data_IF_293046668369
#
_entry.id   IF_293046668369
#
_cell.length_a   1.000
_cell.length_b   1.000
_cell.length_c   1.000
_cell.angle_alpha   90.00
_cell.angle_beta   90.00
_cell.angle_gamma   90.00
#
_symmetry.space_group_name_H-M   'P 1'
#
loop_
_entity.id
_entity.type
_entity.pdbx_description
1 polymer ?
#
# COMPACT_ATOMS: atom_id res chain seq x y z
N UNK A 1 15.44 -52.97 -40.80
CA UNK A 1 16.44 -53.45 -41.82
C UNK A 1 16.04 -53.19 -43.32
N UNK A 2 16.64 -52.83 -44.28
CA UNK A 2 18.01 -51.80 -44.32
C UNK A 2 17.85 -50.17 -44.76
N UNK A 3 18.69 -49.35 -44.33
CA UNK A 3 20.05 -48.91 -45.00
C UNK A 3 20.51 -48.01 -44.27
N UNK A 4 22.16 -47.75 -43.93
CA UNK A 4 22.90 -47.11 -43.58
C UNK A 4 23.96 -45.35 -44.53
N UNK A 5 24.71 -45.49 -44.09
CA UNK A 5 25.30 -44.05 -44.98
C UNK A 5 24.79 -42.49 -45.20
N UNK A 6 25.83 -41.81 -44.39
CA UNK A 6 27.26 -41.80 -43.89
C UNK A 6 27.86 -40.20 -43.38
N UNK A 7 28.09 -39.82 -43.00
CA UNK A 7 28.59 -39.01 -42.70
C UNK A 7 30.18 -38.42 -44.00
N UNK A 8 29.51 -36.95 -43.80
CA UNK A 8 30.91 -36.35 -44.16
C UNK A 8 31.25 -34.81 -43.23
N UNK A 9 32.11 -34.29 -43.43
CA UNK A 9 32.54 -33.41 -42.61
C UNK A 9 33.52 -31.90 -42.83
N UNK A 10 33.43 -30.77 -42.29
CA UNK A 10 34.36 -29.70 -42.33
C UNK A 10 33.89 -28.61 -42.83
N UNK A 11 33.66 -27.80 -42.00
CA UNK A 11 34.61 -26.41 -42.53
C UNK A 11 34.80 -25.30 -40.54
N UNK A 12 35.72 -25.74 -40.32
CA UNK A 12 36.11 -24.61 -39.02
C UNK A 12 36.30 -23.08 -39.17
N UNK A 13 35.04 -22.15 -38.52
CA UNK A 13 35.71 -21.13 -39.08
C UNK A 13 36.00 -20.39 -37.08
N UNK A 14 37.71 -19.18 -37.37
CA UNK A 14 37.25 -19.18 -36.21
C UNK A 14 36.54 -18.33 -35.53
N UNK A 15 36.67 -18.46 -34.18
CA UNK A 15 36.12 -17.37 -33.34
C UNK A 15 37.29 -16.17 -33.37
N UNK A 16 36.47 -14.82 -33.75
CA UNK A 16 37.13 -13.64 -33.44
C UNK A 16 36.66 -13.50 -31.86
N UNK A 17 37.66 -13.42 -31.04
CA UNK A 17 37.70 -13.07 -29.67
C UNK A 17 36.96 -11.95 -29.40
N UNK A 18 35.73 -11.54 -29.06
CA UNK A 18 35.15 -9.99 -28.56
C UNK A 18 35.11 -10.71 -27.06
N UNK A 19 35.77 -9.50 -26.59
CA UNK A 19 36.00 -9.04 -24.84
C UNK A 19 34.22 -9.29 -25.13
N UNK A 20 34.27 -10.01 -23.30
CA UNK A 20 33.03 -9.81 -23.33
C UNK A 20 32.87 -8.06 -22.28
N UNK A 21 32.44 -7.68 -22.61
CA UNK A 21 31.35 -6.43 -22.28
C UNK A 21 30.39 -6.85 -21.19
N UNK A 22 30.05 -7.47 -19.92
CA UNK A 22 29.14 -7.96 -19.29
C UNK A 22 28.12 -6.59 -19.21
N UNK A 23 27.06 -6.49 -19.79
CA UNK A 23 25.58 -5.83 -19.94
C UNK A 23 24.75 -6.24 -19.73
N UNK A 24 24.02 -6.17 -17.53
CA UNK A 24 23.24 -6.80 -17.20
C UNK A 24 21.94 -6.83 -18.56
N UNK A 25 21.43 -7.65 -18.52
CA UNK A 25 19.94 -7.61 -19.20
C UNK A 25 19.27 -7.96 -17.61
N UNK A 26 18.07 -6.38 -17.96
CA UNK A 26 16.77 -7.06 -17.62
C UNK A 26 15.80 -6.00 -18.56
N UNK A 27 14.53 -6.98 -18.83
CA UNK A 27 13.52 -7.19 -19.91
C UNK A 27 12.68 -5.43 -19.47
N UNK A 28 12.23 -5.41 -20.64
CA UNK A 28 11.15 -4.19 -20.83
C UNK A 28 10.32 -4.35 -19.90
N UNK A 29 9.94 -3.29 -19.32
CA UNK A 29 8.63 -2.93 -18.72
C UNK A 29 7.94 -1.90 -19.15
N UNK A 30 6.78 -1.76 -19.84
CA UNK A 30 6.30 -0.46 -19.77
C UNK A 30 6.10 0.50 -19.18
N UNK A 31 6.70 1.87 -19.72
CA UNK A 31 6.78 2.83 -18.83
C UNK A 31 5.94 3.55 -18.76
N UNK A 32 4.97 3.40 -18.07
CA UNK A 32 3.93 5.24 -17.21
C UNK A 32 4.62 5.85 -16.70
N UNK A 33 5.50 7.10 -17.21
CA UNK A 33 5.91 7.74 -16.70
C UNK A 33 4.71 9.15 -16.43
N UNK A 34 4.22 9.16 -15.02
CA UNK A 34 3.73 10.45 -14.21
C UNK A 34 3.79 10.27 -12.75
N UNK A 35 3.80 9.05 -12.36
CA UNK A 35 3.39 9.50 -10.46
C UNK A 35 4.69 8.76 -9.63
N UNK A 36 5.96 9.72 -9.57
CA UNK A 36 6.78 9.41 -8.55
C UNK A 36 6.38 10.33 -7.56
N UNK A 37 5.72 9.24 -6.31
CA UNK A 37 5.28 9.61 -5.11
C UNK A 37 6.34 10.04 -4.26
N UNK A 38 6.58 11.32 -4.35
CA UNK A 38 7.65 11.86 -3.16
C UNK A 38 7.36 11.70 -1.72
N UNK A 39 7.80 10.55 -1.18
CA UNK A 39 8.01 10.26 0.30
C UNK A 39 8.88 11.29 1.15
N UNK A 40 8.52 12.45 1.53
CA UNK A 40 9.42 13.16 1.89
C UNK A 40 9.55 12.89 3.62
N UNK A 41 10.84 12.39 3.93
CA UNK A 41 11.23 12.16 5.02
C UNK A 41 10.65 13.05 6.15
N UNK A 42 9.92 12.18 7.04
CA UNK A 42 11.07 12.76 8.50
C UNK A 42 9.84 11.90 9.60
N UNK A 43 11.36 11.32 10.30
CA UNK A 43 10.91 10.43 11.37
C UNK A 43 9.81 9.35 11.46
N UNK A 44 10.33 7.49 11.44
CA UNK A 44 9.79 7.27 12.24
C UNK A 44 8.56 7.56 13.01
N UNK A 45 7.49 7.60 12.59
CA UNK A 45 6.72 7.55 13.90
C UNK A 45 5.67 6.73 13.79
N UNK A 46 6.44 5.65 14.01
CA UNK A 46 6.20 3.92 14.51
C UNK A 46 4.30 4.64 14.93
N UNK A 47 3.53 3.88 14.16
CA UNK A 47 2.35 3.85 14.84
C UNK A 47 2.27 3.28 16.05
N UNK A 48 2.41 3.77 17.14
CA UNK A 48 2.42 3.06 18.17
C UNK A 48 0.21 2.85 19.09
N UNK A 49 0.11 1.99 19.10
CA UNK A 49 -1.27 1.53 19.70
C UNK A 49 -0.76 1.89 21.48
N UNK A 50 -1.49 2.56 22.41
CA UNK A 50 -1.30 2.22 23.49
C UNK A 50 -2.68 2.09 24.28
N UNK A 51 -2.59 1.19 24.72
CA UNK A 51 -3.95 1.20 25.78
C UNK A 51 -4.22 1.90 27.25
N UNK A 52 -4.63 2.70 27.32
CA UNK A 52 -4.72 3.22 28.54
C UNK A 52 -5.77 3.55 29.55
N UNK A 53 -5.71 3.30 30.89
CA UNK A 53 -6.88 3.74 31.70
C UNK A 53 -7.07 4.66 32.40
N UNK A 54 -8.08 5.23 32.10
CA UNK A 54 -8.64 6.42 32.14
C UNK A 54 -10.40 6.74 31.64
N UNK A 55 -10.57 8.05 31.49
CA UNK A 55 -11.60 8.76 30.90
C UNK A 55 -11.27 9.11 29.87
N UNK A 56 -11.95 8.31 28.40
CA UNK A 56 -11.35 9.02 27.12
C UNK A 56 -11.70 9.83 26.38
N UNK A 57 -13.22 10.91 27.33
CA UNK A 57 -13.17 12.33 27.11
C UNK A 57 -12.22 13.06 27.61
N UNK A 58 -11.34 12.57 28.65
CA UNK A 58 -10.04 13.83 29.13
C UNK A 58 -9.18 13.53 28.51
N UNK A 59 -9.19 13.06 26.68
CA UNK A 59 -8.09 13.61 26.01
C UNK A 59 -7.99 15.19 25.43
N UNK A 60 -6.44 15.11 25.57
CA UNK A 60 -6.14 16.42 25.35
C UNK A 60 -6.93 17.31 23.92
N UNK A 61 -7.60 18.11 23.81
CA UNK A 61 -7.68 18.83 22.45
C UNK A 61 -6.89 18.70 21.04
N UNK A 62 -5.96 18.31 21.18
CA UNK A 62 -4.98 18.26 20.37
C UNK A 62 -5.43 16.62 19.45
N UNK A 63 -6.30 15.71 20.26
CA UNK A 63 -6.22 14.28 19.80
C UNK A 63 -7.65 14.20 19.24
N UNK A 64 -7.77 13.62 17.95
CA UNK A 64 -9.43 13.19 17.88
C UNK A 64 -9.67 11.78 18.29
N UNK A 65 -10.84 11.92 18.52
CA UNK A 65 -11.92 10.53 19.17
C UNK A 65 -12.61 10.38 18.08
N UNK A 66 -12.58 9.00 18.06
CA UNK A 66 -13.51 8.19 16.81
C UNK A 66 -14.24 6.70 17.73
N UNK A 67 -15.33 6.97 17.20
CA UNK A 67 -16.08 5.57 17.40
C UNK A 67 -17.10 5.41 16.21
N UNK A 68 -17.15 4.15 15.90
CA UNK A 68 -18.32 3.81 14.80
C UNK A 68 -19.55 3.75 15.31
N UNK A 69 -20.43 4.14 14.20
CA UNK A 69 -22.39 4.46 14.61
C UNK A 69 -22.52 3.03 13.67
N UNK A 70 -24.09 3.35 13.98
CA UNK A 70 -24.92 3.06 12.98
C UNK A 70 -25.32 3.61 12.22
N UNK A 71 -25.50 2.89 10.42
CA UNK A 71 -26.23 3.81 9.72
C UNK A 71 -27.61 5.25 9.94
N UNK A 72 -28.16 4.75 10.95
CA UNK A 72 -29.47 5.24 11.27
C UNK A 72 -29.16 6.63 12.05
N UNK A 73 -27.46 6.45 12.37
CA UNK A 73 -27.52 7.92 13.49
C UNK A 73 -28.25 8.06 15.03
N UNK A 74 -28.62 7.31 15.44
CA UNK A 74 -29.51 6.72 16.50
C UNK A 74 -28.55 7.15 18.17
N UNK A 75 -27.62 6.67 17.76
CA UNK A 75 -26.69 6.48 19.03
C UNK A 75 -27.16 6.55 20.39
N UNK A 76 -27.89 5.48 20.42
CA UNK A 76 -29.20 5.50 21.60
C UNK A 76 -28.44 4.55 23.20
N UNK A 77 -27.04 3.88 22.72
CA UNK A 77 -26.54 3.07 23.61
C UNK A 77 -25.29 3.67 24.13
N UNK A 78 -24.60 2.59 25.03
CA UNK A 78 -23.14 2.74 25.04
C UNK A 78 -22.78 3.82 25.05
N UNK A 79 -21.22 4.16 24.85
CA UNK A 79 -20.73 5.16 24.07
C UNK A 79 -20.67 5.98 23.87
N UNK A 80 -21.31 5.47 22.63
CA UNK A 80 -22.61 6.60 21.47
C UNK A 80 -23.17 7.66 22.28
N UNK A 81 -23.61 7.26 23.36
CA UNK A 81 -24.61 8.10 24.03
C UNK A 81 -23.79 9.26 24.69
N UNK A 82 -22.41 9.42 25.09
CA UNK A 82 -22.05 10.07 25.64
C UNK A 82 -20.99 11.06 24.38
N UNK A 83 -21.02 10.61 22.75
CA UNK A 83 -20.51 11.25 21.74
C UNK A 83 -21.58 11.96 21.73
N UNK A 84 -23.16 12.04 21.02
CA UNK A 84 -24.09 11.96 20.81
C UNK A 84 -24.26 13.73 21.92
N UNK A 85 -24.35 13.79 23.02
CA UNK A 85 -24.55 14.15 24.04
C UNK A 85 -23.30 15.40 24.07
N UNK A 86 -21.85 15.48 24.00
CA UNK A 86 -20.49 16.20 23.85
C UNK A 86 -20.52 16.93 23.07
N UNK A 87 -20.64 16.32 21.83
CA UNK A 87 -20.16 16.56 20.26
C UNK A 87 -21.62 17.21 19.73
N UNK A 88 -22.46 16.28 19.42
CA UNK A 88 -24.07 16.93 18.80
C UNK A 88 -23.64 16.39 17.07
N UNK A 89 -23.24 17.18 16.48
CA UNK A 89 -23.00 16.64 15.19
C UNK A 89 -24.30 15.46 14.69
N UNK A 90 -25.36 15.51 15.04
CA UNK A 90 -26.25 14.34 14.57
C UNK A 90 -27.29 14.81 13.36
N UNK A 91 -27.92 16.04 13.27
CA UNK A 91 -28.28 16.20 11.95
C UNK A 91 -27.05 16.66 10.66
N UNK A 92 -25.86 16.79 11.20
CA UNK A 92 -24.54 16.95 10.07
C UNK A 92 -24.53 16.13 9.59
N UNK A 93 -24.50 14.69 10.17
CA UNK A 93 -24.19 13.53 9.87
C UNK A 93 -25.19 13.22 9.20
N UNK A 94 -26.49 13.43 9.47
CA UNK A 94 -27.64 13.08 8.89
C UNK A 94 -28.02 13.83 7.01
N UNK A 95 -27.49 14.88 6.97
CA UNK A 95 -27.08 15.36 6.14
C UNK A 95 -26.28 15.22 4.97
N UNK A 96 -25.43 14.32 5.31
CA UNK A 96 -24.16 13.87 4.68
C UNK A 96 -24.97 12.36 3.36
N UNK A 97 -26.06 11.91 3.62
CA UNK A 97 -26.56 11.43 3.02
C UNK A 97 -27.05 11.23 1.52
N UNK A 98 -26.37 10.68 1.01
CA UNK A 98 -27.07 11.22 -1.01
C UNK A 98 -27.79 10.44 -1.06
#
# INVERSE_FOLDING_TARGET
>A
MWAALGRLPVAQAAARRIVLGSVPAAAGGLTIAHVTMATHSSKEQEERIKCVKGDLFSCPPSDALAHCISEDCRMGAGIAVLFKKKFGGVQELLDQRE
#
